data_IF_768035954031
#
_entry.id   IF_768035954031
#
_cell.length_a   1.000
_cell.length_b   1.000
_cell.length_c   1.000
_cell.angle_alpha   90.00
_cell.angle_beta   90.00
_cell.angle_gamma   90.00
#
_symmetry.space_group_name_H-M   'P 1'
#
loop_
_entity.id
_entity.type
_entity.pdbx_description
1 polymer ?
#
# COMPACT_ATOMS: atom_id res chain seq x y z
N UNK A 1 2.39 -10.73 0.76
CA UNK A 1 2.61 -9.81 0.24
C UNK A 1 3.42 -8.43 1.58
N UNK A 2 4.71 -8.09 1.47
CA UNK A 2 5.47 -7.32 1.80
C UNK A 2 5.39 -5.68 1.74
N UNK A 3 5.12 -5.35 3.31
CA UNK A 3 5.17 -3.73 3.27
C UNK A 3 5.97 -3.25 4.68
N UNK A 4 7.00 -2.28 4.14
CA UNK A 4 7.89 -1.87 5.29
C UNK A 4 7.95 -0.50 5.52
N UNK A 5 8.27 0.30 6.94
CA UNK A 5 8.10 1.54 6.92
C UNK A 5 9.32 1.79 7.98
N UNK A 6 10.06 2.58 7.88
CA UNK A 6 11.63 3.20 8.84
C UNK A 6 10.95 4.06 9.51
N UNK A 7 11.22 4.70 11.07
CA UNK A 7 11.21 5.03 11.61
C UNK A 7 12.64 5.45 11.93
N UNK A 8 13.15 7.06 12.85
CA UNK A 8 14.30 7.73 13.24
C UNK A 8 13.83 6.54 14.35
N UNK A 9 15.80 6.30 15.23
CA UNK A 9 15.74 5.91 16.43
C UNK A 9 14.82 6.51 17.92
N UNK A 10 14.80 7.92 17.83
CA UNK A 10 14.05 8.44 18.73
C UNK A 10 12.55 8.25 18.49
N UNK A 11 12.14 7.37 17.93
CA UNK A 11 10.71 7.55 17.84
C UNK A 11 9.65 7.23 18.91
N UNK A 12 9.19 8.08 19.46
CA UNK A 12 8.20 7.71 20.53
C UNK A 12 7.05 6.45 20.05
N UNK A 13 7.18 5.48 21.58
CA UNK A 13 6.07 4.40 21.24
C UNK A 13 4.45 4.54 20.56
N UNK A 14 4.14 6.03 20.59
CA UNK A 14 2.74 6.19 20.27
C UNK A 14 3.43 6.30 18.36
N UNK A 15 4.09 6.83 18.04
CA UNK A 15 4.82 6.78 16.68
C UNK A 15 5.23 5.36 16.55
N UNK A 16 5.50 4.43 16.51
CA UNK A 16 5.73 2.92 16.86
C UNK A 16 4.15 2.56 16.33
N UNK A 17 3.64 2.73 17.69
CA UNK A 17 1.83 2.29 17.49
C UNK A 17 0.91 2.54 16.15
N UNK A 18 1.11 3.92 16.02
CA UNK A 18 0.63 4.49 14.72
C UNK A 18 1.01 3.82 13.53
N UNK A 19 2.61 3.62 13.18
CA UNK A 19 2.95 2.89 12.20
C UNK A 19 2.61 1.76 11.76
N UNK A 20 2.50 0.96 13.26
CA UNK A 20 1.72 -0.65 13.24
C UNK A 20 -0.03 -0.25 12.49
N UNK A 21 -0.26 -0.01 13.51
CA UNK A 21 -1.52 0.12 12.76
C UNK A 21 -1.87 0.70 11.13
N UNK A 22 -0.96 1.63 10.65
CA UNK A 22 -1.25 2.22 9.25
C UNK A 22 -0.44 0.86 8.25
N UNK A 23 0.60 0.35 8.83
CA UNK A 23 1.14 -0.62 7.90
C UNK A 23 -0.38 -1.98 7.79
N UNK A 24 -0.81 -2.22 8.86
CA UNK A 24 -2.03 -3.47 9.47
C UNK A 24 -3.07 -2.49 8.27
N UNK A 25 -3.41 -1.27 8.43
CA UNK A 25 -4.47 -1.30 7.17
C UNK A 25 -4.29 -0.88 6.07
N UNK A 26 -2.79 -0.42 5.50
CA UNK A 26 -2.83 -0.09 4.20
C UNK A 26 -2.45 -1.90 3.72
N UNK A 27 -1.79 -2.75 4.30
CA UNK A 27 -1.38 -4.02 3.37
C UNK A 27 -2.92 -4.82 3.23
N UNK A 28 -4.13 -4.66 4.22
CA UNK A 28 -5.56 -4.74 4.20
C UNK A 28 -6.26 -4.28 3.12
N UNK A 29 -6.56 -3.41 3.11
CA UNK A 29 -6.56 -2.40 2.00
C UNK A 29 -6.81 -2.76 0.70
N UNK A 30 -5.06 -3.05 0.32
CA UNK A 30 -4.68 -3.13 -0.83
C UNK A 30 -5.31 -4.76 -1.00
N UNK A 31 -5.30 -5.62 -0.14
CA UNK A 31 -5.84 -6.73 -0.29
C UNK A 31 -7.27 -6.84 -0.86
N UNK A 32 -8.22 -6.07 -0.68
CA UNK A 32 -9.28 -6.00 -0.12
C UNK A 32 -10.00 -5.53 -2.06
N UNK A 33 -11.40 -5.49 -2.47
CA UNK A 33 -11.42 -5.18 -4.04
C UNK A 33 -11.79 -3.66 -3.63
N UNK A 34 -12.52 -3.69 -2.05
CA UNK A 34 -13.30 -2.15 -1.62
C UNK A 34 -12.71 -0.97 -0.81
N UNK A 35 -11.10 -1.74 -0.91
CA UNK A 35 -9.84 -0.55 0.13
C UNK A 35 -10.40 -0.45 1.52
N UNK A 36 -11.07 -2.04 1.72
CA UNK A 36 -11.51 -1.89 3.23
C UNK A 36 -10.18 -1.96 4.00
N UNK A 37 -9.50 -1.40 5.29
CA UNK A 37 -8.65 -1.79 5.70
C UNK A 37 -8.64 -2.98 7.07
N UNK A 38 -9.81 -3.06 7.33
CA UNK A 38 -10.33 -4.26 7.83
C UNK A 38 -10.61 -5.56 8.12
N UNK A 39 -10.95 -6.03 6.63
CA UNK A 39 -11.22 -7.28 6.00
C UNK A 39 -10.10 -8.23 6.09
N UNK A 40 -9.01 -7.71 6.28
CA UNK A 40 -7.62 -8.82 6.19
C UNK A 40 -6.50 -8.42 7.43
N UNK A 41 -6.92 -7.45 8.34
CA UNK A 41 -6.77 -7.02 9.48
C UNK A 41 -5.73 -8.06 10.30
N UNK A 42 -6.55 -9.07 10.61
CA UNK A 42 -5.99 -10.09 11.08
C UNK A 42 -4.73 -11.04 10.15
N UNK A 43 -4.74 -11.32 9.28
CA UNK A 43 -4.02 -11.98 8.54
C UNK A 43 -2.83 -11.08 7.83
N UNK A 44 -2.76 -10.16 8.54
CA UNK A 44 -1.19 -8.95 8.57
C UNK A 44 -0.85 -9.66 9.80
N UNK A 45 0.87 -10.16 9.90
CA UNK A 45 1.80 -10.00 10.88
C UNK A 45 2.72 -8.68 10.85
N UNK A 46 2.89 -7.83 11.34
CA UNK A 46 4.00 -7.26 12.17
C UNK A 46 4.83 -7.23 13.00
N UNK A 47 6.35 -7.28 12.52
CA UNK A 47 7.37 -7.36 13.02
C UNK A 47 8.07 -6.11 13.45
N UNK A 48 8.89 -5.65 14.43
CA UNK A 48 10.04 -4.65 14.57
C UNK A 48 10.93 -4.69 14.59
N UNK A 49 11.91 -4.40 13.59
CA UNK A 49 13.52 -4.82 14.31
C UNK A 49 14.67 -3.35 14.02
N UNK A 50 15.31 -3.42 15.07
CA UNK A 50 16.09 -2.42 15.17
C UNK A 50 17.49 -2.64 14.45
N UNK A 51 17.55 -1.59 13.42
CA UNK A 51 18.69 -1.34 12.22
C UNK A 51 19.36 -0.36 12.15
N UNK A 52 20.89 0.17 11.82
CA UNK A 52 21.43 1.13 11.55
C UNK A 52 21.03 2.60 12.37
N UNK A 53 20.63 2.76 13.33
CA UNK A 53 20.38 3.89 13.89
C UNK A 53 18.86 4.10 13.53
N UNK A 54 17.62 3.06 13.15
CA UNK A 54 16.61 3.27 12.81
C UNK A 54 15.49 1.88 13.60
N UNK A 55 14.23 2.29 13.44
CA UNK A 55 13.43 1.16 13.80
C UNK A 55 12.56 1.42 12.34
N UNK A 56 12.53 -0.45 12.00
CA UNK A 56 11.95 -0.93 11.03
C UNK A 56 10.53 -1.55 11.42
N UNK A 57 9.79 -1.38 10.75
CA UNK A 57 8.57 -1.87 10.48
C UNK A 57 8.06 -2.85 9.80
N UNK A 58 8.07 -4.07 9.58
CA UNK A 58 7.57 -4.52 8.47
C UNK A 58 6.17 -5.69 8.55
N UNK A 59 5.56 -5.17 7.57
CA UNK A 59 3.80 -5.81 7.49
C UNK A 59 4.08 -7.12 6.38
N UNK A 60 3.19 -8.47 7.13
CA UNK A 60 3.88 -9.53 5.88
C UNK A 60 1.89 -9.94 5.82
N UNK A 61 1.57 -9.83 4.89
CA UNK A 61 0.43 -10.29 4.87
C UNK A 61 0.37 -11.90 4.40
N UNK A 62 -0.71 -12.62 4.81
CA UNK A 62 -0.92 -13.93 4.57
C UNK A 62 -2.06 -14.25 3.77
N UNK A 63 -2.38 -12.85 2.48
CA UNK A 63 -3.15 -13.43 1.88
C UNK A 63 -3.27 -13.15 0.32
N UNK A 64 -4.35 -13.37 -0.60
CA UNK A 64 -4.06 -13.73 -1.92
C UNK A 64 -5.09 -12.08 -1.93
N UNK A 65 -4.11 -11.06 -2.58
CA UNK A 65 -4.75 -9.85 -3.01
C UNK A 65 -5.74 -9.40 -3.88
N UNK A 66 -7.00 -8.90 -3.38
CA UNK A 66 -8.31 -9.16 -4.40
C UNK A 66 -8.67 -7.88 -5.26
N UNK A 67 -7.56 -6.92 -5.06
CA UNK A 67 -8.02 -5.87 -5.87
C UNK A 67 -8.09 -5.62 -7.81
N UNK A 68 -9.08 -5.30 -7.44
CA UNK A 68 -9.18 -5.22 -9.16
C UNK A 68 -8.22 -4.75 -10.03
N UNK A 69 -6.83 -3.59 -9.63
CA UNK A 69 -5.84 -3.08 -10.45
C UNK A 69 -4.86 -4.72 -10.48
N UNK A 70 -5.29 -5.71 -9.71
CA UNK A 70 -4.40 -6.48 -9.98
C UNK A 70 -4.69 -7.83 -11.17
N UNK A 71 -5.98 -8.09 -11.25
CA UNK A 71 -6.66 -9.38 -11.55
C UNK A 71 -6.57 -9.02 -13.52
N UNK A 72 -6.20 -9.98 -14.05
CA UNK A 72 -6.03 -10.46 -15.74
C UNK A 72 -7.11 -9.38 -16.13
N UNK A 73 -7.22 -8.45 -16.88
CA UNK A 73 -8.11 -7.77 -17.96
C UNK A 73 -8.82 -6.42 -16.79
N UNK A 74 -8.30 -6.10 -16.15
CA UNK A 74 -8.64 -4.70 -15.82
C UNK A 74 -8.14 -3.73 -16.63
N UNK A 75 -9.36 -3.00 -16.72
CA UNK A 75 -8.69 -1.68 -17.53
C UNK A 75 -9.16 -0.63 -16.63
N UNK A 76 -8.16 0.14 -16.73
CA UNK A 76 -8.09 1.52 -15.72
C UNK A 76 -8.70 2.20 -16.41
N UNK A 77 -9.62 2.60 -17.67
CA UNK A 77 -10.05 3.59 -18.50
C UNK A 77 -11.33 3.03 -18.43
N UNK A 78 -11.72 2.22 -17.94
CA UNK A 78 -13.02 1.46 -18.10
C UNK A 78 -14.07 2.28 -17.78
N UNK A 79 -15.11 2.85 -18.52
CA UNK A 79 -16.24 4.32 -17.84
C UNK A 79 -15.39 5.21 -18.04
N UNK A 80 -14.03 5.75 -18.09
CA UNK A 80 -13.66 7.06 -18.45
C UNK A 80 -13.98 7.25 -20.55
N UNK A 81 -14.02 8.78 -20.48
CA UNK A 81 -14.43 9.26 -21.62
C UNK A 81 -13.02 9.15 -22.67
N UNK A 82 -13.01 9.57 -24.00
CA UNK A 82 -12.09 9.08 -24.85
C UNK A 82 -11.31 10.51 -24.83
N UNK A 83 -11.94 11.82 -23.76
CA UNK A 83 -11.37 13.13 -23.62
C UNK A 83 -10.70 13.10 -22.64
N UNK A 84 -10.59 12.87 -21.20
CA UNK A 84 -10.35 12.44 -20.09
C UNK A 84 -9.36 11.48 -20.21
N UNK A 85 -9.59 10.13 -21.41
CA UNK A 85 -8.12 9.57 -21.40
C UNK A 85 -6.79 10.01 -22.13
N UNK A 86 -7.65 10.90 -23.30
CA UNK A 86 -6.17 11.68 -24.24
C UNK A 86 -5.27 12.70 -23.20
N UNK A 87 -6.14 13.30 -22.03
CA UNK A 87 -5.46 14.18 -21.37
C UNK A 87 -4.45 13.46 -20.13
N UNK A 88 -5.20 12.36 -19.66
CA UNK A 88 -4.15 11.20 -19.09
C UNK A 88 -2.35 10.87 -19.86
N UNK A 89 -2.77 10.28 -20.84
CA UNK A 89 -1.87 10.02 -21.83
C UNK A 89 -0.79 11.05 -21.98
N UNK A 90 -1.32 12.29 -22.46
CA UNK A 90 -0.15 13.49 -23.05
C UNK A 90 0.71 13.92 -20.94
N UNK A 91 0.21 13.25 -20.06
CA UNK A 91 1.17 13.63 -19.16
C UNK A 91 1.68 12.48 -18.66
N UNK A 92 2.04 10.95 -19.11
CA UNK A 92 2.61 10.25 -18.90
C UNK A 92 3.59 10.29 -20.34
N UNK A 93 3.72 10.87 -21.60
CA UNK A 93 4.59 11.64 -22.44
C UNK A 93 5.73 12.49 -22.12
N UNK A 94 4.94 13.45 -21.24
CA UNK A 94 6.06 14.46 -20.53
C UNK A 94 7.50 14.48 -20.21
N UNK A 95 7.82 13.08 -19.51
CA UNK A 95 8.92 12.70 -18.78
C UNK A 95 10.21 12.37 -19.93
N UNK A 96 10.23 12.95 -21.29
CA UNK A 96 11.59 12.72 -21.56
C UNK A 96 11.95 14.39 -22.46
N UNK A 97 12.41 14.80 -21.82
CA UNK A 97 12.94 16.27 -22.04
C UNK A 97 14.11 16.77 -21.16
#
# INVERSE_FOLDING_TARGET
>A
MKYTRDLPEGATQDQIDRTIAHVRAHLSAVADADDDPDTNADDVTVHTEHRDGRIRIVGDLDAEPDAPYLKPGFDPYEGVSDELRALAVDDEVGDER
#
